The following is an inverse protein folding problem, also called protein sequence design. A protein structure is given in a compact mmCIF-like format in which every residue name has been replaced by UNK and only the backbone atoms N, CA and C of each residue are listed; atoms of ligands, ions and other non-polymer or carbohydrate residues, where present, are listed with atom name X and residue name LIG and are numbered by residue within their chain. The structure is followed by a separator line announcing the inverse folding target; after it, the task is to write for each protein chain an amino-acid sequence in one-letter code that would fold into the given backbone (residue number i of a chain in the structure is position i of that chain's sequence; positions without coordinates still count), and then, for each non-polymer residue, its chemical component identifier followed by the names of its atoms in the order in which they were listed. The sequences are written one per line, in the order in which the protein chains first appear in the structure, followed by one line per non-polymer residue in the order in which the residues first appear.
data_IF_189210663070
#
_entry.id   IF_189210663070
#
_cell.length_a   1.000
_cell.length_b   1.000
_cell.length_c   1.000
_cell.angle_alpha   90.00
_cell.angle_beta   90.00
_cell.angle_gamma   90.00
#
_symmetry.space_group_name_H-M   'P 1'
#
loop_
_entity.id
_entity.type
_entity.pdbx_description
1 polymer ?
#
# COMPACT_ATOMS: atom_id res chain seq x y z
N UNK A 1 12.21 20.98 -4.29
CA UNK A 1 12.44 20.32 -2.85
C UNK A 1 13.70 19.54 -3.15
N UNK A 2 15.12 19.41 -2.48
CA UNK A 2 16.05 18.51 -2.88
C UNK A 2 16.10 17.10 -2.43
N UNK A 3 14.91 16.57 -1.01
CA UNK A 3 15.37 15.55 -0.48
C UNK A 3 13.95 14.78 0.23
N UNK A 4 14.22 13.35 0.75
CA UNK A 4 13.39 12.34 0.70
C UNK A 4 11.77 13.30 1.62
N UNK A 5 12.60 14.03 2.55
CA UNK A 5 11.76 14.32 3.84
C UNK A 5 11.85 13.27 4.74
N UNK A 6 10.76 13.12 5.70
CA UNK A 6 11.13 12.03 6.81
C UNK A 6 10.70 10.99 6.51
N UNK A 7 11.00 9.46 7.10
CA UNK A 7 10.11 8.14 6.58
C UNK A 7 8.83 7.89 7.37
N UNK A 8 8.48 7.42 7.04
CA UNK A 8 7.08 7.28 7.17
C UNK A 8 6.66 5.61 7.09
N UNK A 9 5.65 4.86 7.78
CA UNK A 9 5.24 3.84 7.44
C UNK A 9 5.15 3.13 5.65
N UNK A 10 5.21 1.96 5.49
CA UNK A 10 4.36 1.70 4.14
C UNK A 10 4.00 0.59 4.54
N UNK A 11 2.67 0.10 4.05
CA UNK A 11 2.44 -1.31 4.49
C UNK A 11 1.95 -1.43 2.62
N UNK A 12 2.36 -2.82 2.22
CA UNK A 12 2.09 -3.84 0.87
C UNK A 12 0.86 -4.93 1.37
N UNK A 13 -0.34 -4.75 0.99
CA UNK A 13 -1.46 -5.45 1.19
C UNK A 13 -1.68 -6.07 -0.50
N UNK A 14 -1.55 -7.13 -0.51
CA UNK A 14 -1.78 -8.30 -2.15
C UNK A 14 -1.63 -9.46 -1.96
N UNK A 15 -2.57 -10.01 -3.02
CA UNK A 15 -2.40 -11.59 -3.10
C UNK A 15 -1.37 -12.36 -3.76
N UNK A 16 -0.27 -11.00 -3.93
CA UNK A 16 0.85 -11.46 -4.64
C UNK A 16 2.06 -10.89 -3.67
N UNK A 17 2.00 -10.38 -2.59
CA UNK A 17 2.91 -9.76 -1.65
C UNK A 17 3.81 -10.98 -0.80
N UNK A 18 4.53 -10.68 -0.82
CA UNK A 18 5.66 -11.47 -0.13
C UNK A 18 5.07 -11.72 1.52
N UNK A 19 5.23 -12.64 1.80
CA UNK A 19 4.37 -13.17 3.34
C UNK A 19 5.58 -12.98 4.47
N UNK A 20 5.39 -12.47 5.34
CA UNK A 20 6.20 -12.03 6.12
C UNK A 20 7.60 -11.32 6.36
N UNK A 21 7.86 -10.48 4.95
CA UNK A 21 8.69 -10.01 4.31
C UNK A 21 8.86 -8.32 4.74
N UNK A 22 9.62 -7.90 5.27
CA UNK A 22 9.87 -6.03 5.44
C UNK A 22 11.36 -6.13 4.45
N UNK A 23 10.97 -4.86 3.84
CA UNK A 23 11.72 -4.43 2.65
C UNK A 23 12.46 -3.78 2.97
N UNK A 24 13.66 -3.72 3.42
CA UNK A 24 14.88 -2.64 3.57
C UNK A 24 15.22 -1.65 2.08
N UNK A 25 14.35 -1.78 1.09
CA UNK A 25 14.80 -0.98 0.19
C UNK A 25 14.32 0.50 0.17
N UNK A 26 15.21 1.48 -0.12
CA UNK A 26 14.54 3.02 0.02
C UNK A 26 13.82 2.99 -0.86
N UNK A 27 12.44 3.29 -0.28
CA UNK A 27 11.44 3.99 -1.29
C UNK A 27 10.89 5.65 -1.29
N UNK A 28 10.62 6.00 -1.77
CA UNK A 28 10.10 7.57 -2.05
C UNK A 28 8.18 7.42 -2.69
N UNK A 29 7.69 8.50 -2.63
CA UNK A 29 6.55 8.60 -3.03
C UNK A 29 6.11 8.60 -4.35
N UNK A 30 7.39 8.82 -5.40
CA UNK A 30 7.79 8.40 -6.55
C UNK A 30 7.36 6.92 -6.90
N UNK A 31 7.89 6.25 -6.29
CA UNK A 31 7.69 4.48 -6.43
C UNK A 31 6.11 4.00 -6.45
N UNK A 32 5.35 4.47 -5.17
CA UNK A 32 4.07 4.48 -5.62
C UNK A 32 3.90 4.88 -7.46
N UNK A 33 3.85 5.75 -7.92
CA UNK A 33 3.42 6.27 -9.53
C UNK A 33 4.04 4.97 -10.12
N UNK A 34 5.66 5.19 -10.11
CA UNK A 34 6.09 4.14 -10.74
C UNK A 34 5.23 2.78 -11.10
N UNK A 35 5.02 2.18 -9.59
CA UNK A 35 4.30 0.63 -9.52
C UNK A 35 2.84 0.53 -10.41
N UNK A 36 2.54 2.32 -10.24
CA UNK A 36 0.78 1.99 -10.91
C UNK A 36 1.11 2.37 -12.69
N UNK A 37 2.01 2.65 -13.16
CA UNK A 37 2.92 2.79 -14.47
C UNK A 37 3.35 1.49 -14.85
N UNK A 38 3.88 0.49 -14.12
CA UNK A 38 4.19 -0.60 -14.51
C UNK A 38 2.85 -1.41 -14.50
N UNK A 39 2.25 -1.54 -13.40
CA UNK A 39 1.01 -2.40 -13.37
C UNK A 39 -0.24 -2.43 -14.15
N UNK A 40 -0.52 -0.59 -14.99
CA UNK A 40 -1.25 -0.56 -16.02
C UNK A 40 -0.65 -0.37 -17.51
N UNK A 41 0.90 -0.62 -17.47
CA UNK A 41 1.61 -0.50 -18.84
C UNK A 41 1.86 1.35 -19.17
N UNK A 42 2.00 1.87 -18.68
CA UNK A 42 1.74 3.24 -18.71
C UNK A 42 2.66 3.92 -18.85
N UNK A 43 3.13 5.48 -19.65
CA UNK A 43 4.25 5.92 -20.26
C UNK A 43 4.42 6.74 -17.99
N UNK A 44 5.70 7.12 -18.15
CA UNK A 44 6.14 7.87 -16.77
C UNK A 44 5.08 9.18 -16.74
N UNK A 45 4.93 9.85 -16.00
CA UNK A 45 4.40 11.26 -16.09
C UNK A 45 4.91 12.22 -16.41
N UNK A 46 6.10 12.35 -16.79
CA UNK A 46 7.11 13.25 -17.54
C UNK A 46 8.14 13.10 -17.22
N UNK A 47 9.28 13.95 -16.84
CA UNK A 47 10.67 13.75 -16.98
C UNK A 47 11.05 14.34 -15.27
N UNK A 48 12.37 13.89 -15.05
CA UNK A 48 13.10 14.19 -13.61
C UNK A 48 13.26 16.02 -13.76
N UNK A 49 13.50 16.09 -14.97
CA UNK A 49 13.97 18.08 -15.20
C UNK A 49 12.89 18.87 -14.63
N UNK A 50 11.38 18.57 -14.74
CA UNK A 50 10.23 18.90 -14.60
C UNK A 50 9.90 18.87 -13.51
N UNK A 51 10.25 18.19 -12.22
CA UNK A 51 10.30 18.01 -10.72
C UNK A 51 9.30 16.64 -10.95
N UNK A 52 9.37 15.90 -11.62
CA UNK A 52 8.60 14.43 -11.80
C UNK A 52 9.60 13.16 -10.76
N UNK A 53 9.34 12.22 -10.24
CA UNK A 53 9.47 11.55 -9.59
C UNK A 53 10.01 10.18 -9.60
N UNK A 54 8.92 9.46 -10.43
CA UNK A 54 7.95 8.44 -10.76
C UNK A 54 9.43 7.49 -11.17
N UNK A 55 10.35 8.07 -12.54
CA UNK A 55 11.35 7.29 -13.56
C UNK A 55 12.57 7.16 -12.08
N UNK A 56 12.80 8.74 -11.28
CA UNK A 56 13.77 8.04 -10.39
C UNK A 56 13.81 7.28 -8.66
N UNK A 57 12.52 7.08 -8.80
CA UNK A 57 11.95 6.85 -8.20
C UNK A 57 11.80 5.05 -8.28
N UNK A 58 13.26 4.14 -7.74
CA UNK A 58 12.80 2.71 -8.23
C UNK A 58 11.65 1.90 -7.76
N UNK A 59 11.43 0.54 -8.81
CA UNK A 59 10.52 0.10 -8.22
C UNK A 59 10.29 -1.11 -7.32
N UNK A 60 9.14 -1.63 -6.93
CA UNK A 60 8.36 -2.42 -5.84
C UNK A 60 8.75 -3.54 -6.06
N UNK A 61 9.97 -4.01 -7.26
CA UNK A 61 9.69 -5.37 -7.46
C UNK A 61 10.35 -6.78 -6.21
N UNK A 62 10.46 -6.34 -5.19
CA UNK A 62 11.56 -7.03 -4.24
C UNK A 62 10.40 -7.49 -3.19
N UNK A 63 8.97 -6.52 -3.34
CA UNK A 63 8.01 -6.89 -2.66
C UNK A 63 6.94 -7.78 -2.97
N UNK A 64 6.50 -8.00 -4.13
CA UNK A 64 5.78 -8.66 -4.80
C UNK A 64 6.63 -9.90 -5.18
N UNK A 65 5.75 -11.32 -5.39
CA UNK A 65 6.11 -12.59 -6.35
C UNK A 65 5.39 -12.86 -7.11
N UNK A 66 4.87 -12.53 -8.11
CA UNK A 66 4.33 -12.90 -8.97
C UNK A 66 5.03 -13.62 -10.23
N UNK A 67 5.37 -14.56 -9.71
CA UNK A 67 5.68 -16.13 -9.76
C UNK A 67 4.81 -16.81 -9.61
N UNK A 68 4.21 -16.70 -8.50
CA UNK A 68 3.19 -17.49 -7.97
C UNK A 68 1.83 -17.12 -8.75
N UNK A 69 0.92 -17.65 -8.27
CA UNK A 69 -0.82 -17.49 -8.39
C UNK A 69 -1.04 -17.13 -7.01
N UNK A 70 -1.95 -15.93 -7.07
CA UNK A 70 -2.25 -15.29 -6.46
C UNK A 70 -3.18 -15.78 -5.00
N UNK A 71 -2.79 -15.69 -3.84
CA UNK A 71 -3.04 -16.26 -2.66
C UNK A 71 -4.46 -16.28 -2.33
N UNK A 72 -5.03 -17.44 -2.19
CA UNK A 72 -6.02 -17.59 -1.62
C UNK A 72 -6.70 -16.85 -0.84
N UNK A 73 -7.51 -16.16 -0.74
CA UNK A 73 -8.71 -15.45 0.28
C UNK A 73 -9.03 -16.18 1.13
N UNK A 74 -8.66 -16.05 2.80
CA UNK A 74 -8.98 -16.52 4.19
C UNK A 74 -9.61 -15.68 4.85
N UNK A 75 -10.95 -15.86 4.85
CA UNK A 75 -11.76 -14.79 5.76
C UNK A 75 -11.67 -14.66 7.17
N UNK A 76 -11.24 -13.84 8.12
CA UNK A 76 -10.73 -13.37 8.92
C UNK A 76 -11.97 -13.37 9.83
N UNK A 77 -12.54 -14.42 10.46
CA UNK A 77 -13.73 -14.57 11.31
C UNK A 77 -13.47 -12.74 12.36
N UNK A 78 -14.86 -12.01 12.25
CA UNK A 78 -15.31 -10.80 13.20
C UNK A 78 -15.27 -11.33 14.41
N UNK A 79 -14.26 -10.41 15.40
CA UNK A 79 -15.13 -10.35 16.55
C UNK A 79 -16.51 -10.57 16.95
N UNK A 80 -17.18 -9.90 16.49
CA UNK A 80 -18.49 -9.79 16.58
C UNK A 80 -19.37 -10.03 15.31
N UNK A 81 -20.67 -10.73 15.27
CA UNK A 81 -21.88 -11.21 14.01
C UNK A 81 -22.02 -9.95 13.80
N UNK A 82 -22.57 -9.71 12.28
CA UNK A 82 -23.44 -8.74 11.74
C UNK A 82 -24.64 -8.35 13.07
N UNK A 83 -25.46 -9.19 13.27
CA UNK A 83 -26.20 -9.03 14.71
C UNK A 83 -26.14 -8.12 15.14
N UNK A 84 -24.74 -8.10 15.93
CA UNK A 84 -24.18 -7.23 17.02
C UNK A 84 -24.56 -6.22 16.74
N UNK A 85 -23.90 -5.52 15.43
CA UNK A 85 -23.72 -3.98 14.70
C UNK A 85 -25.40 -3.85 15.08
N UNK A 86 -26.19 -4.60 14.13
CA UNK A 86 -27.32 -4.06 13.53
C UNK A 86 -28.08 -3.65 14.59
N UNK A 87 -27.81 -4.31 16.35
CA UNK A 87 -28.87 -3.57 17.50
C UNK A 87 -28.34 -2.96 18.17
N UNK A 88 -26.37 -2.18 17.46
CA UNK A 88 -26.17 -1.52 18.14
C UNK A 88 -26.35 -0.53 18.39
N UNK A 89 -27.15 0.57 19.64
CA UNK A 89 -27.23 1.94 19.64
C UNK A 89 -26.33 3.05 18.99
N UNK A 90 -26.70 3.84 18.78
CA UNK A 90 -25.35 5.13 17.98
C UNK A 90 -24.72 5.36 19.51
N UNK A 91 -23.37 5.65 18.95
CA UNK A 91 -22.51 5.76 20.34
C UNK A 91 -22.42 7.44 19.98
N UNK A 92 -23.19 7.55 21.33
CA UNK A 92 -22.91 9.30 22.17
C UNK A 92 -21.93 9.57 22.39
N UNK A 93 -20.93 8.59 22.87
CA UNK A 93 -19.70 9.23 23.20
C UNK A 93 -18.56 9.83 22.43
N UNK A 94 -17.62 10.64 22.65
CA UNK A 94 -16.96 11.08 21.66
C UNK A 94 -16.40 10.37 20.47
N UNK A 95 -15.31 10.84 19.15
CA UNK A 95 -14.93 9.89 18.38
C UNK A 95 -13.84 9.22 18.57
N UNK A 96 -13.30 10.41 20.34
CA UNK A 96 -11.31 9.22 20.20
C UNK A 96 -11.47 8.66 21.88
N UNK A 97 -12.64 8.06 22.34
CA UNK A 97 -12.98 7.26 23.80
C UNK A 97 -12.79 5.77 23.58
N UNK A 98 -12.50 5.38 22.24
CA UNK A 98 -11.72 3.76 22.37
C UNK A 98 -11.01 3.42 21.81
#
# INVERSE_FOLDING_TARGET
FRGLGIRVPCLIISPYARQGYVSHYRYEFGTILNLIEQAFNLPPLGAEKDGYTDIRAGGMDNVFDFTKGPRPFVPIQAKYPTSAFLSEPPSDDAVDTQ
#
